data_IF_149236797618
#
_entry.id   IF_149236797618
#
_cell.length_a   1.000
_cell.length_b   1.000
_cell.length_c   1.000
_cell.angle_alpha   90.00
_cell.angle_beta   90.00
_cell.angle_gamma   90.00
#
_symmetry.space_group_name_H-M   'P 1'
#
loop_
_entity.id
_entity.type
_entity.pdbx_description
1 polymer ?
#
# COMPACT_ATOMS: atom_id res chain seq x y z
N UNK A 1 -32.89 14.03 -3.48
CA UNK A 1 -32.02 12.79 -3.72
C UNK A 1 -30.68 13.26 -3.63
N UNK A 2 -30.55 12.75 -2.39
CA UNK A 2 -29.56 12.85 -1.47
C UNK A 2 -28.55 11.37 -1.77
N UNK A 3 -27.30 12.11 -2.33
CA UNK A 3 -26.07 11.35 -2.49
C UNK A 3 -25.25 11.07 -1.19
N UNK A 4 -25.24 9.94 -0.47
CA UNK A 4 -24.39 10.17 0.91
C UNK A 4 -23.03 10.40 0.68
N UNK A 5 -22.25 10.90 1.15
CA UNK A 5 -20.84 11.52 1.25
C UNK A 5 -20.02 9.86 1.71
N UNK A 6 -19.29 9.38 0.93
CA UNK A 6 -18.10 7.97 1.24
C UNK A 6 -16.75 9.15 1.52
N UNK A 7 -16.57 9.28 2.81
CA UNK A 7 -15.34 9.31 3.74
C UNK A 7 -14.27 10.21 3.22
N UNK A 8 -13.96 11.08 2.83
CA UNK A 8 -12.67 12.11 2.58
C UNK A 8 -12.00 12.17 4.29
N UNK A 9 -11.08 11.84 4.13
CA UNK A 9 -9.97 12.45 5.32
C UNK A 9 -8.30 11.88 5.06
N UNK A 10 -7.65 12.77 4.95
CA UNK A 10 -6.35 12.48 3.81
C UNK A 10 -5.28 12.43 4.51
N UNK A 11 -4.23 11.39 3.48
CA UNK A 11 -2.59 11.39 4.45
C UNK A 11 -2.10 12.40 4.72
N UNK A 12 -2.08 13.77 4.11
CA UNK A 12 -1.88 14.84 4.15
C UNK A 12 -2.38 16.11 4.89
N UNK A 13 -2.51 15.54 5.62
CA UNK A 13 -3.10 17.26 6.34
C UNK A 13 -2.26 17.87 7.27
N UNK A 14 -1.12 17.11 6.79
CA UNK A 14 -0.31 16.48 7.99
C UNK A 14 1.11 16.94 8.12
N UNK A 15 1.65 17.84 7.13
CA UNK A 15 3.07 18.36 7.22
C UNK A 15 3.33 19.87 7.79
N UNK A 16 2.21 20.34 8.84
CA UNK A 16 2.02 21.30 9.40
C UNK A 16 0.70 21.76 9.69
N UNK A 17 0.53 22.69 11.15
CA UNK A 17 -0.63 22.57 11.91
C UNK A 17 -1.66 23.16 11.43
N UNK A 18 -1.30 23.98 9.99
CA UNK A 18 -2.73 24.92 9.53
C UNK A 18 -3.72 24.64 9.01
N UNK A 19 -3.97 23.41 9.42
CA UNK A 19 -5.63 22.94 8.61
C UNK A 19 -6.37 22.31 9.88
N UNK A 20 -6.11 22.69 11.46
CA UNK A 20 -6.59 22.25 12.35
C UNK A 20 -8.14 22.30 12.97
N UNK A 21 -8.51 22.84 11.99
CA UNK A 21 -10.23 23.28 12.36
C UNK A 21 -11.42 22.52 12.13
N UNK A 22 -11.32 21.16 11.79
CA UNK A 22 -12.89 20.60 11.40
C UNK A 22 -12.97 19.46 11.87
N UNK A 23 -12.12 18.44 12.83
CA UNK A 23 -12.42 17.13 12.65
C UNK A 23 -12.09 16.89 14.55
N UNK A 24 -12.83 17.30 15.17
CA UNK A 24 -13.37 16.79 16.88
C UNK A 24 -14.84 16.40 17.47
N UNK A 25 -15.13 15.79 16.12
CA UNK A 25 -16.88 15.48 16.38
C UNK A 25 -17.37 14.36 16.30
N UNK A 26 -16.27 13.31 15.90
CA UNK A 26 -16.94 11.77 15.93
C UNK A 26 -16.27 11.14 15.94
N UNK A 27 -15.58 9.93 16.85
CA UNK A 27 -16.67 8.86 17.78
C UNK A 27 -16.44 8.48 18.75
N UNK A 28 -17.26 7.54 19.63
CA UNK A 28 -16.69 6.68 20.28
C UNK A 28 -17.50 5.30 20.09
N UNK A 29 -17.21 4.19 21.00
CA UNK A 29 -17.65 3.15 21.23
C UNK A 29 -17.59 2.10 20.84
N UNK A 30 -17.40 0.38 20.61
CA UNK A 30 -17.39 -0.42 21.46
C UNK A 30 -16.97 -1.83 21.15
N UNK A 31 -17.14 -2.46 22.33
CA UNK A 31 -16.38 -4.40 21.72
C UNK A 31 -16.98 -5.61 21.56
N UNK A 32 -16.36 -6.86 21.38
CA UNK A 32 -16.65 -8.08 21.73
C UNK A 32 -17.14 -8.89 20.72
N UNK A 33 -17.16 -10.29 20.94
CA UNK A 33 -16.40 -11.28 21.28
C UNK A 33 -16.37 -12.74 20.37
N UNK A 34 -15.50 -13.75 20.25
CA UNK A 34 -15.71 -15.23 20.10
C UNK A 34 -16.04 -15.65 19.31
N UNK A 35 -15.98 -17.43 18.79
CA UNK A 35 -15.22 -18.63 19.14
C UNK A 35 -14.81 -19.71 17.89
N UNK A 36 -14.31 -20.70 18.41
CA UNK A 36 -12.97 -21.26 17.45
C UNK A 36 -12.97 -22.70 16.13
N UNK A 37 -14.21 -22.65 15.54
CA UNK A 37 -14.32 -23.47 13.97
C UNK A 37 -14.68 -22.90 13.07
N UNK A 38 -15.32 -21.64 13.46
CA UNK A 38 -15.61 -20.90 12.23
C UNK A 38 -14.05 -19.76 11.96
N UNK A 39 -13.22 -20.71 12.66
CA UNK A 39 -11.60 -19.37 12.49
C UNK A 39 -11.02 -19.52 11.11
N UNK A 40 -11.30 -20.35 10.18
CA UNK A 40 -10.65 -20.07 8.54
C UNK A 40 -11.30 -18.97 8.22
N UNK A 41 -12.43 -19.36 7.56
CA UNK A 41 -13.27 -18.12 6.91
C UNK A 41 -13.95 -16.93 7.99
N UNK A 42 -13.72 -16.89 9.05
CA UNK A 42 -13.86 -15.87 9.70
C UNK A 42 -12.64 -15.31 9.80
N UNK A 43 -11.45 -15.81 9.99
CA UNK A 43 -9.75 -15.53 9.93
C UNK A 43 -9.91 -14.67 8.44
N UNK A 44 -10.48 -15.25 7.71
CA UNK A 44 -10.13 -14.06 5.53
C UNK A 44 -11.25 -12.83 6.15
N UNK A 45 -12.50 -13.25 6.57
CA UNK A 45 -13.15 -12.13 6.64
C UNK A 45 -12.83 -11.00 7.24
N UNK A 46 -12.55 -11.40 8.91
CA UNK A 46 -11.60 -10.53 9.53
C UNK A 46 -10.05 -9.61 8.73
N UNK A 47 -9.73 -10.40 8.31
CA UNK A 47 -8.36 -10.14 7.20
C UNK A 47 -8.37 -8.81 6.42
N UNK A 48 -9.75 -8.86 5.81
CA UNK A 48 -10.39 -8.02 4.46
C UNK A 48 -11.08 -7.19 5.12
N UNK A 49 -12.08 -7.57 5.94
CA UNK A 49 -12.90 -6.38 6.30
C UNK A 49 -12.65 -6.11 7.58
N UNK A 50 -12.20 -6.25 8.70
CA UNK A 50 -11.33 -6.07 9.98
C UNK A 50 -12.71 -6.62 10.97
N UNK A 51 -12.15 -6.81 11.99
CA UNK A 51 -12.97 -6.27 13.18
C UNK A 51 -13.04 -4.85 13.36
N UNK A 52 -14.41 -4.03 13.91
CA UNK A 52 -14.20 -3.33 14.36
C UNK A 52 -13.15 -2.30 14.66
N UNK A 53 -12.19 -2.83 15.20
CA UNK A 53 -10.76 -2.19 15.45
C UNK A 53 -10.97 -1.04 14.86
N UNK A 54 -10.63 0.33 15.04
CA UNK A 54 -10.68 1.62 14.24
C UNK A 54 -9.37 1.57 13.60
N UNK A 55 -9.37 1.67 12.19
CA UNK A 55 -8.76 1.80 11.25
C UNK A 55 -7.24 2.19 11.80
N UNK A 56 -5.71 1.21 11.69
CA UNK A 56 -4.90 2.28 11.78
C UNK A 56 -4.44 2.95 11.08
N UNK A 57 -4.98 3.82 11.21
CA UNK A 57 -4.89 5.81 11.20
C UNK A 57 -3.58 6.05 11.48
N UNK A 58 -2.76 5.66 10.91
CA UNK A 58 -1.08 5.77 10.82
C UNK A 58 -1.07 6.51 12.18
N UNK A 59 -0.62 5.39 13.36
CA UNK A 59 -0.42 6.31 14.80
C UNK A 59 1.29 7.04 14.70
N UNK A 60 1.84 6.70 13.27
CA UNK A 60 2.83 7.50 12.96
C UNK A 60 2.33 9.05 12.50
N UNK A 61 1.59 9.60 12.47
CA UNK A 61 1.38 10.94 12.32
C UNK A 61 2.32 12.02 13.23
N UNK A 62 2.54 11.56 14.75
CA UNK A 62 3.48 12.49 15.72
C UNK A 62 5.10 11.75 14.98
N UNK A 63 5.60 11.06 13.91
CA UNK A 63 6.75 10.77 13.82
C UNK A 63 7.30 11.65 12.34
N UNK A 64 6.06 12.27 11.92
CA UNK A 64 6.27 13.36 10.49
C UNK A 64 7.01 14.64 11.14
N UNK A 65 7.87 14.61 9.99
CA UNK A 65 9.10 15.60 10.35
C UNK A 65 7.81 16.94 9.38
N UNK A 66 7.55 18.11 9.63
CA UNK A 66 6.53 19.52 9.02
C UNK A 66 7.81 19.46 7.83
N UNK A 67 7.26 20.18 6.88
CA UNK A 67 7.69 20.98 5.71
C UNK A 67 7.10 22.69 6.11
N UNK A 68 8.18 23.29 6.02
CA UNK A 68 7.68 24.88 5.54
C UNK A 68 8.40 25.15 4.35
N UNK A 69 7.47 26.72 4.08
CA UNK A 69 7.77 27.42 2.68
C UNK A 69 9.09 27.94 2.57
N UNK A 70 9.77 28.03 3.96
CA UNK A 70 11.05 28.21 3.96
C UNK A 70 12.30 27.41 4.03
N UNK A 71 12.01 26.20 3.93
CA UNK A 71 13.32 25.24 3.96
C UNK A 71 13.92 25.06 2.69
N UNK A 72 15.12 25.10 2.58
CA UNK A 72 16.13 24.27 1.56
C UNK A 72 15.84 23.19 0.94
N UNK A 73 15.75 23.10 -0.52
CA UNK A 73 15.23 21.86 -1.34
C UNK A 73 16.02 20.61 -0.70
N UNK A 74 17.24 20.45 -0.01
CA UNK A 74 17.94 19.44 0.74
C UNK A 74 17.08 18.93 2.17
N UNK A 75 17.07 20.31 2.70
CA UNK A 75 16.22 19.55 3.78
C UNK A 75 14.87 18.88 3.24
N UNK A 76 13.65 19.92 2.81
CA UNK A 76 13.01 19.24 2.07
C UNK A 76 13.11 17.91 1.83
N UNK A 77 13.88 17.62 1.08
CA UNK A 77 14.05 15.98 0.76
C UNK A 77 14.65 15.40 1.43
N UNK A 78 15.42 15.62 3.11
CA UNK A 78 15.60 14.83 3.90
C UNK A 78 14.37 14.14 4.52
N UNK A 79 13.87 15.51 4.72
CA UNK A 79 12.41 15.37 5.50
C UNK A 79 11.59 14.34 5.17
N UNK A 80 11.30 14.44 3.70
CA UNK A 80 10.60 13.77 2.82
C UNK A 80 10.98 12.65 2.68
N UNK A 81 12.31 11.86 2.69
CA UNK A 81 12.89 10.81 2.58
C UNK A 81 12.43 9.44 4.00
N UNK A 82 12.13 10.77 4.64
CA UNK A 82 12.05 10.39 6.38
C UNK A 82 10.80 9.88 6.94
N UNK A 83 10.13 11.19 5.99
CA UNK A 83 7.98 10.34 6.15
C UNK A 83 8.06 9.44 5.31
N UNK A 84 8.70 9.06 4.14
CA UNK A 84 8.41 8.20 3.59
C UNK A 84 8.78 6.77 3.90
N UNK A 85 9.84 7.18 4.70
CA UNK A 85 10.12 5.65 5.52
C UNK A 85 9.05 5.07 6.68
N UNK A 86 8.73 6.28 7.25
CA UNK A 86 7.56 5.74 8.14
C UNK A 86 6.51 4.98 7.36
N UNK A 87 6.18 5.94 6.39
CA UNK A 87 4.83 5.60 5.76
C UNK A 87 4.98 4.33 5.13
N UNK A 88 6.21 3.82 4.52
CA UNK A 88 6.41 2.55 3.78
C UNK A 88 6.55 1.24 5.00
N UNK A 89 7.00 1.85 6.08
CA UNK A 89 6.96 1.10 7.95
C UNK A 89 5.32 0.65 8.35
N UNK A 90 4.93 2.02 8.17
CA UNK A 90 2.97 1.75 8.38
C UNK A 90 2.55 0.80 7.48
N UNK A 91 3.02 1.29 6.04
CA UNK A 91 2.23 0.47 4.69
C UNK A 91 2.56 -1.15 5.12
N UNK A 92 3.86 -1.43 5.34
CA UNK A 92 4.21 -3.40 5.61
C UNK A 92 3.55 -3.40 6.45
N UNK A 93 3.48 -2.85 7.93
CA UNK A 93 2.74 -3.58 9.07
C UNK A 93 1.28 -3.59 8.52
N UNK A 94 0.37 -2.63 7.95
CA UNK A 94 -0.98 -2.60 7.52
C UNK A 94 -1.13 -3.90 6.81
N UNK A 95 -0.06 -4.42 5.47
CA UNK A 95 -0.43 -4.77 4.50
C UNK A 95 -0.11 -6.87 5.09
N UNK A 96 1.03 -6.68 5.97
CA UNK A 96 1.61 -8.04 6.17
C UNK A 96 0.81 -8.33 7.35
N UNK A 97 0.06 -7.52 8.22
CA UNK A 97 -1.34 -8.00 9.29
C UNK A 97 -2.25 -8.73 8.63
N UNK A 98 -2.50 -8.05 7.70
CA UNK A 98 -4.56 -8.51 7.10
C UNK A 98 -3.47 -9.79 5.78
N UNK A 99 -2.72 -9.69 5.61
CA UNK A 99 -2.03 -11.39 4.31
C UNK A 99 -2.54 -12.44 5.33
N UNK A 100 -2.32 -13.50 4.24
CA UNK A 100 -2.62 -14.91 4.99
C UNK A 100 -1.62 -15.64 5.50
N UNK A 101 -1.87 -16.32 6.55
CA UNK A 101 -1.16 -16.83 7.17
C UNK A 101 0.02 -17.90 6.13
N UNK A 102 1.63 -17.67 6.12
CA UNK A 102 2.67 -18.19 5.38
C UNK A 102 2.58 -17.51 3.95
N UNK A 103 2.13 -16.06 3.69
CA UNK A 103 2.55 -15.37 2.92
C UNK A 103 3.45 -15.62 2.45
N UNK A 104 4.27 -14.71 1.13
CA UNK A 104 5.67 -14.79 1.19
C UNK A 104 6.30 -13.48 1.29
N UNK A 105 5.66 -12.50 1.21
CA UNK A 105 5.56 -11.27 1.45
C UNK A 105 6.59 -10.94 2.48
N UNK A 106 8.05 -10.22 1.81
CA UNK A 106 8.81 -9.63 2.88
C UNK A 106 9.34 -7.93 3.47
N UNK A 107 9.17 -8.08 4.33
CA UNK A 107 9.90 -6.11 4.46
C UNK A 107 10.89 -5.88 3.86
N UNK A 108 10.35 -4.63 2.90
CA UNK A 108 12.12 -3.82 1.98
C UNK A 108 11.83 -2.71 1.92
N UNK A 109 11.44 -1.89 2.88
CA UNK A 109 11.33 0.01 3.01
C UNK A 109 12.75 0.20 2.58
N UNK A 110 12.12 0.93 1.60
CA UNK A 110 13.59 1.56 0.74
C UNK A 110 12.59 2.98 0.70
N UNK A 111 13.00 3.98 0.90
CA UNK A 111 12.41 5.67 0.50
C UNK A 111 13.74 6.26 -0.33
N UNK A 112 12.62 6.73 -1.90
CA UNK A 112 13.27 7.64 -2.50
C UNK A 112 12.56 9.38 -2.58
N UNK A 113 13.38 9.76 -3.59
CA UNK A 113 12.97 11.60 -3.57
C UNK A 113 13.24 11.72 -4.60
N UNK A 114 11.97 12.42 -5.81
CA UNK A 114 12.17 13.00 -7.05
C UNK A 114 13.07 14.09 -6.85
N UNK A 115 14.54 13.99 -7.73
CA UNK A 115 15.26 15.29 -7.51
C UNK A 115 14.58 16.62 -7.83
N UNK A 116 13.80 16.75 -9.19
CA UNK A 116 13.15 17.84 -9.30
C UNK A 116 11.49 18.35 -8.74
N UNK A 117 11.68 17.61 -7.50
CA UNK A 117 10.58 18.03 -6.81
C UNK A 117 11.15 17.06 -5.33
N UNK A 118 11.43 17.55 -4.66
CA UNK A 118 12.05 17.13 -3.47
C UNK A 118 10.95 16.71 -1.96
N UNK A 119 10.32 17.25 -2.69
CA UNK A 119 8.42 17.12 -1.51
C UNK A 119 8.08 16.00 -2.05
N UNK A 120 7.99 15.24 -3.18
CA UNK A 120 7.46 13.92 -3.91
C UNK A 120 8.44 12.87 -3.76
N UNK A 121 8.15 11.53 -3.23
CA UNK A 121 8.78 10.35 -3.54
C UNK A 121 7.95 8.93 -3.47
N UNK A 122 8.63 8.34 -3.53
CA UNK A 122 8.22 6.69 -3.18
C UNK A 122 9.01 6.01 -2.35
N UNK A 123 8.04 5.10 -1.57
CA UNK A 123 8.51 3.93 -0.70
C UNK A 123 8.51 2.91 -1.22
N UNK A 124 9.31 2.23 -1.30
CA UNK A 124 9.26 0.10 -1.46
C UNK A 124 8.46 0.09 0.39
N UNK A 125 7.66 -0.91 0.43
CA UNK A 125 7.43 -1.14 1.23
C UNK A 125 7.38 -2.76 1.86
N UNK A 126 7.68 -3.76 0.57
CA UNK A 126 7.42 -4.81 0.50
C UNK A 126 7.50 -5.39 -0.50
N UNK A 127 7.69 -6.82 -0.98
CA UNK A 127 8.56 -7.71 -1.62
C UNK A 127 8.11 -8.96 -1.76
N UNK A 128 8.13 -9.65 -2.90
CA UNK A 128 8.05 -11.19 -3.26
C UNK A 128 8.49 -11.75 -4.16
N UNK A 129 9.59 -12.90 -3.83
CA UNK A 129 10.36 -13.66 -4.96
C UNK A 129 8.93 -14.02 -5.64
N UNK A 130 8.87 -13.95 -7.47
CA UNK A 130 7.76 -14.25 -7.84
C UNK A 130 8.55 -15.63 -9.05
N UNK A 131 9.83 -15.52 -9.38
CA UNK A 131 10.48 -16.47 -10.09
C UNK A 131 11.77 -16.21 -9.96
N UNK A 132 12.55 -17.48 -10.03
CA UNK A 132 13.95 -17.54 -9.91
C UNK A 132 13.96 -18.53 -11.27
N UNK A 133 15.46 -18.09 -11.30
CA UNK A 133 16.49 -18.21 -12.91
C UNK A 133 18.04 -18.53 -12.22
N UNK A 134 18.17 -19.35 -13.43
CA UNK A 134 19.72 -19.78 -13.28
C UNK A 134 20.68 -18.45 -12.78
N UNK A 135 20.41 -17.35 -13.70
CA UNK A 135 21.40 -15.90 -13.49
C UNK A 135 20.68 -14.67 -13.06
N UNK A 136 19.06 -14.85 -12.66
CA UNK A 136 18.70 -13.67 -11.94
C UNK A 136 17.59 -14.28 -11.29
N UNK A 137 16.75 -13.34 -10.39
CA UNK A 137 15.22 -14.04 -9.40
C UNK A 137 14.35 -12.52 -10.10
N UNK A 138 13.14 -12.91 -10.38
CA UNK A 138 11.87 -11.79 -10.40
C UNK A 138 11.51 -11.21 -9.27
N UNK A 139 11.50 -10.37 -8.52
CA UNK A 139 10.63 -9.57 -7.44
C UNK A 139 9.48 -9.18 -7.77
N UNK A 140 8.52 -9.16 -7.53
CA UNK A 140 7.14 -8.24 -7.37
C UNK A 140 7.54 -6.92 -6.07
N UNK A 141 8.18 -5.94 -5.91
CA UNK A 141 8.13 -5.41 -5.47
C UNK A 141 6.91 -4.08 -5.04
N UNK A 142 6.42 -4.03 -4.04
CA UNK A 142 5.22 -3.49 -3.65
C UNK A 142 6.18 -1.70 -3.02
N UNK A 143 4.90 -0.44 -3.60
CA UNK A 143 4.87 1.03 -2.99
C UNK A 143 4.27 1.65 -2.73
N UNK A 144 4.53 2.54 -1.77
CA UNK A 144 3.64 3.66 -2.25
C UNK A 144 4.58 5.42 -2.06
N UNK A 145 3.34 5.10 -2.95
CA UNK A 145 4.10 7.21 -3.35
C UNK A 145 3.08 8.11 -2.42
N UNK A 146 3.72 9.33 -2.37
CA UNK A 146 2.85 10.75 -1.75
C UNK A 146 2.60 11.64 -3.27
N UNK A 147 2.55 10.96 -4.22
CA UNK A 147 1.92 11.92 -5.48
C UNK A 147 1.14 10.72 -6.39
N UNK A 148 0.37 11.07 -7.63
CA UNK A 148 -0.02 10.18 -8.77
C UNK A 148 0.83 9.90 -9.65
N UNK A 149 1.32 9.26 -10.04
CA UNK A 149 2.08 8.83 -10.86
C UNK A 149 1.88 7.69 -11.84
N UNK A 150 2.19 8.57 -13.10
CA UNK A 150 2.58 7.93 -14.49
C UNK A 150 3.65 6.93 -14.37
N UNK A 151 3.61 5.52 -14.80
CA UNK A 151 4.43 4.03 -14.38
C UNK A 151 4.77 4.12 -15.99
N UNK A 152 6.35 4.35 -16.16
CA UNK A 152 7.44 3.65 -17.06
C UNK A 152 8.19 3.50 -16.79
N UNK A 153 8.04 1.76 -17.49
CA UNK A 153 9.23 0.69 -17.19
C UNK A 153 10.57 1.28 -18.11
N UNK A 154 9.91 1.40 -19.77
CA UNK A 154 11.24 1.83 -20.41
C UNK A 154 12.93 1.87 -19.89
N UNK A 155 12.76 2.74 -18.98
CA UNK A 155 13.81 3.03 -18.47
C UNK A 155 14.07 2.69 -17.09
N UNK A 156 15.24 2.77 -16.99
CA UNK A 156 15.43 1.86 -15.38
C UNK A 156 16.03 2.53 -14.61
N UNK A 157 16.10 4.27 -14.91
CA UNK A 157 16.26 5.58 -13.60
C UNK A 157 14.87 6.24 -13.97
N UNK A 158 13.79 6.11 -12.57
CA UNK A 158 13.18 6.89 -12.43
C UNK A 158 11.72 6.74 -13.04
N UNK A 159 11.64 5.71 -12.99
CA UNK A 159 10.47 4.43 -13.68
C UNK A 159 8.73 5.35 -13.40
N UNK A 160 8.71 6.52 -12.34
CA UNK A 160 7.44 6.77 -11.74
C UNK A 160 8.00 8.44 -11.68
N UNK A 161 6.77 9.27 -12.51
CA UNK A 161 6.50 10.64 -13.27
C UNK A 161 5.65 10.67 -12.29
N UNK A 162 5.45 12.04 -11.61
CA UNK A 162 4.14 12.80 -11.11
C UNK A 162 3.47 13.09 -12.28
N UNK A 163 1.92 12.54 -12.05
CA UNK A 163 1.30 13.34 -13.50
C UNK A 163 1.21 14.99 -13.01
N UNK A 164 1.04 15.39 -11.77
CA UNK A 164 1.01 16.75 -11.37
C UNK A 164 2.36 16.85 -9.53
N UNK A 165 2.00 17.94 -9.59
CA UNK A 165 3.14 18.34 -7.99
C UNK A 165 2.33 18.20 -6.78
N UNK A 166 1.03 18.02 -7.34
CA UNK A 166 0.06 17.53 -6.03
C UNK A 166 0.41 16.63 -5.00
N UNK A 167 0.25 16.58 -3.86
CA UNK A 167 0.58 15.61 -2.59
C UNK A 167 -0.53 14.55 -3.13
N UNK A 168 -0.65 13.34 -3.17
CA UNK A 168 -2.02 12.59 -3.59
C UNK A 168 -1.22 10.82 -2.74
N UNK A 169 -1.72 10.09 -2.90
CA UNK A 169 -1.81 8.61 -2.37
C UNK A 169 -1.65 7.60 -3.29
N UNK A 170 -0.80 6.48 -4.08
CA UNK A 170 -1.29 5.90 -4.80
C UNK A 170 -0.19 4.46 -4.41
N UNK A 171 -0.94 2.95 -4.45
CA UNK A 171 0.07 2.04 -4.15
C UNK A 171 0.25 1.31 -5.96
N UNK A 172 1.27 0.81 -5.93
CA UNK A 172 1.73 0.21 -7.36
C UNK A 172 2.52 -1.19 -6.96
N UNK A 173 2.58 -1.75 -7.74
CA UNK A 173 3.42 -3.32 -7.80
C UNK A 173 4.24 -3.34 -9.28
N UNK A 174 5.58 -3.43 -9.16
CA UNK A 174 6.61 -3.27 -10.36
C UNK A 174 7.73 -4.79 -10.30
N UNK A 175 7.42 -5.90 -11.47
CA UNK A 175 8.31 -7.00 -11.50
C UNK A 175 9.82 -6.22 -11.58
N UNK A 176 10.64 -6.33 -10.80
CA UNK A 176 11.98 -6.43 -11.03
C UNK A 176 12.94 -7.38 -11.04
N UNK A 177 13.76 -7.51 -12.16
CA UNK A 177 14.73 -8.65 -12.22
C UNK A 177 16.01 -8.22 -11.11
N UNK A 178 16.11 -9.03 -10.61
CA UNK A 178 17.84 -8.71 -9.83
C UNK A 178 18.78 -9.95 -9.81
N UNK A 179 19.95 -9.42 -9.98
CA UNK A 179 21.14 -9.94 -10.18
C UNK A 179 20.76 -11.45 -8.74
N UNK A 180 22.44 -12.27 -8.89
CA UNK A 180 22.04 -13.05 -7.34
C UNK A 180 22.70 -12.00 -6.16
N UNK A 181 23.34 -11.20 -6.51
CA UNK A 181 23.90 -9.76 -5.54
C UNK A 181 22.69 -8.85 -5.08
N UNK A 182 21.60 -9.53 -5.81
CA UNK A 182 20.28 -8.59 -5.32
C UNK A 182 20.55 -6.71 -6.13
N UNK A 183 21.40 -6.59 -6.84
CA UNK A 183 21.26 -5.34 -7.78
C UNK A 183 20.06 -5.79 -9.14
N UNK A 184 19.19 -4.53 -9.11
CA UNK A 184 18.33 -4.71 -9.80
C UNK A 184 18.92 -4.45 -11.32
N UNK A 185 18.31 -5.47 -12.62
CA UNK A 185 19.04 -5.60 -13.46
C UNK A 185 18.26 -4.97 -14.78
N UNK A 186 16.99 -4.81 -14.81
CA UNK A 186 15.73 -4.52 -15.19
C UNK A 186 14.54 -5.01 -15.01
N UNK A 187 13.59 -4.66 -15.68
CA UNK A 187 12.33 -4.68 -15.42
C UNK A 187 11.38 -6.34 -15.98
N UNK A 188 10.58 -6.96 -15.69
CA UNK A 188 10.16 -8.37 -16.25
C UNK A 188 9.43 -7.54 -16.93
N UNK A 189 8.96 -7.59 -18.35
CA UNK A 189 7.91 -6.84 -19.04
C UNK A 189 7.18 -8.22 -19.54
N UNK A 190 7.58 -9.70 -19.42
CA UNK A 190 7.03 -10.66 -19.40
C UNK A 190 5.77 -10.34 -18.16
N UNK A 191 5.41 -10.32 -16.98
CA UNK A 191 4.70 -9.63 -16.27
C UNK A 191 4.06 -8.67 -15.98
N UNK A 192 2.64 -8.58 -16.22
CA UNK A 192 1.90 -7.48 -15.60
C UNK A 192 2.27 -6.89 -17.02
N UNK A 193 1.59 -5.51 -17.20
CA UNK A 193 1.27 -4.55 -18.34
C UNK A 193 2.72 -3.62 -18.09
N UNK A 194 3.91 -3.73 -18.92
CA UNK A 194 4.75 -3.32 -18.93
C UNK A 194 5.42 -3.34 -17.52
N UNK A 195 5.50 -5.20 -17.11
CA UNK A 195 6.28 -4.79 -15.69
C UNK A 195 5.11 -4.03 -14.68
N UNK A 196 4.21 -3.49 -14.40
CA UNK A 196 3.61 -3.16 -13.58
C UNK A 196 2.54 -3.79 -13.41
N UNK A 197 2.46 -4.95 -12.24
CA UNK A 197 1.34 -5.39 -11.91
C UNK A 197 -0.01 -4.81 -11.58
N UNK A 198 0.10 -3.88 -10.51
CA UNK A 198 -1.14 -3.05 -10.40
C UNK A 198 -0.72 -1.37 -10.11
N UNK A 199 -1.73 -0.89 -10.05
CA UNK A 199 -1.58 0.76 -9.48
C UNK A 199 -3.04 1.16 -8.76
N UNK A 200 -3.06 1.67 -7.60
CA UNK A 200 -4.25 2.04 -7.60
C UNK A 200 -4.39 3.10 -6.06
N UNK A 201 -4.83 3.80 -6.22
CA UNK A 201 -5.14 4.44 -5.01
C UNK A 201 -6.41 3.70 -3.92
N UNK A 202 -7.07 2.34 -4.63
CA UNK A 202 -8.06 2.00 -3.15
C UNK A 202 -6.80 0.52 -2.34
N UNK A 203 -6.90 0.70 -1.51
CA UNK A 203 -6.32 0.05 -0.65
C UNK A 203 -6.78 -1.19 -0.48
N UNK A 204 -7.91 -1.54 -0.73
CA UNK A 204 -8.77 -2.76 -0.82
C UNK A 204 -8.29 -3.48 -1.91
N UNK A 205 -7.79 -2.85 -3.26
CA UNK A 205 -7.33 -3.09 -4.63
C UNK A 205 -6.04 -3.73 -4.08
N UNK A 206 -4.96 -2.55 -3.41
CA UNK A 206 -3.85 -3.07 -3.48
C UNK A 206 -3.98 -4.19 -2.27
N UNK A 207 -4.38 -4.65 -1.34
CA UNK A 207 -4.18 -5.89 -0.20
C UNK A 207 -4.84 -6.64 -1.10
N UNK A 208 -5.99 -6.62 -2.19
CA UNK A 208 -6.23 -8.27 -2.92
C UNK A 208 -4.67 -8.20 -3.93
N UNK A 209 -4.10 -7.50 -4.61
CA UNK A 209 -3.58 -7.63 -5.44
C UNK A 209 -2.11 -8.32 -4.84
N UNK A 210 -1.59 -7.38 -3.49
CA UNK A 210 -0.10 -8.46 -2.84
C UNK A 210 -1.05 -9.32 -2.06
N UNK A 211 -1.87 -9.48 -1.62
CA UNK A 211 -2.58 -10.85 -1.08
C UNK A 211 -2.05 -12.11 -2.26
N UNK A 212 -2.43 -11.59 -3.58
CA UNK A 212 -2.54 -12.62 -4.35
C UNK A 212 -1.15 -12.95 -4.80
N UNK A 213 -0.61 -12.14 -4.96
CA UNK A 213 1.26 -12.27 -5.40
C UNK A 213 1.95 -12.59 -4.42
N UNK A 214 1.51 -12.88 -2.93
CA UNK A 214 2.79 -13.69 -1.98
C UNK A 214 1.96 -14.63 -1.41
N UNK A 215 0.54 -15.30 -1.91
CA UNK A 215 0.01 -16.59 -1.80
C UNK A 215 -0.02 -17.98 -2.55
N UNK A 216 0.03 -16.64 -3.95
CA UNK A 216 -0.25 -17.58 -5.60
C UNK A 216 -1.34 -17.82 -5.54
N UNK A 217 -2.59 -17.32 -4.67
CA UNK A 217 -4.19 -17.54 -4.97
C UNK A 217 -4.50 -16.40 -6.00
N UNK A 218 -5.70 -16.86 -6.62
CA UNK A 218 -6.53 -15.54 -7.52
C UNK A 218 -7.23 -14.65 -6.78
N UNK A 219 -6.99 -13.19 -6.95
CA UNK A 219 -7.90 -12.62 -6.52
C UNK A 219 -9.48 -12.80 -6.15
N UNK A 220 -9.67 -13.74 -7.21
CA UNK A 220 -11.57 -14.63 -7.25
C UNK A 220 -11.36 -15.27 -6.34
N UNK A 221 -10.07 -16.38 -5.90
CA UNK A 221 -10.51 -17.07 -5.14
C UNK A 221 -10.03 -16.49 -3.35
N UNK A 222 -9.31 -15.50 -3.50
CA UNK A 222 -9.11 -14.16 -1.94
C UNK A 222 -10.45 -13.90 -1.31
N UNK A 223 -11.25 -13.28 -2.00
CA UNK A 223 -12.17 -13.07 -2.33
C UNK A 223 -13.89 -13.98 -2.23
N UNK A 224 -13.73 -15.24 -2.87
CA UNK A 224 -14.41 -16.36 -2.39
C UNK A 224 -14.21 -16.69 -0.93
N UNK A 225 -12.95 -16.76 -0.88
CA UNK A 225 -12.67 -16.93 1.16
C UNK A 225 -12.66 -15.99 2.09
N UNK A 226 -12.91 -14.83 1.39
CA UNK A 226 -13.39 -13.50 2.31
C UNK A 226 -15.03 -13.42 2.36
N UNK A 227 -15.28 -14.05 1.69
CA UNK A 227 -17.24 -14.44 2.13
C UNK A 227 -17.78 -14.56 3.41
N UNK A 228 -18.57 -14.13 4.11
CA UNK A 228 -18.89 -14.56 5.55
C UNK A 228 -19.56 -15.61 5.16
N UNK A 229 -19.56 -17.15 5.80
CA UNK A 229 -19.86 -18.69 6.01
C UNK A 229 -21.06 -18.10 6.35
N UNK A 230 -22.31 -17.39 5.12
CA UNK A 230 -23.62 -17.32 5.60
C UNK A 230 -24.54 -16.70 4.73
N UNK A 231 -24.04 -16.23 3.84
CA UNK A 231 -24.70 -16.01 1.90
C UNK A 231 -25.02 -17.16 1.88
N UNK A 232 -25.94 -17.82 2.34
CA UNK A 232 -27.26 -18.97 1.46
C UNK A 232 -27.83 -18.19 0.55
N UNK A 233 -28.14 -18.43 -0.64
CA UNK A 233 -28.79 -18.01 -1.82
C UNK A 233 -29.96 -18.49 -1.23
N UNK A 234 -31.07 -17.59 -1.12
CA UNK A 234 -32.41 -17.47 -1.33
C UNK A 234 -32.68 -17.61 -2.94
N UNK A 235 -33.05 -18.94 -3.01
CA UNK A 235 -33.88 -19.54 -4.35
C UNK A 235 -34.76 -19.39 -4.47
N UNK A 236 -35.42 -18.32 -4.53
CA UNK A 236 -37.00 -17.73 -5.06
C UNK A 236 -37.46 -18.97 -5.91
N UNK A 237 -38.36 -19.85 -5.37
CA UNK A 237 -39.07 -20.69 -6.03
C UNK A 237 -40.46 -19.63 -6.36
#
# INVERSE_FOLDING_TARGET
MSISTASKLTYADRFGDDISKTVRQHALSLASSRTDQANVSARYTRWFHGEDQPEPISTSKRKFRSISAGMAAKQIAEITRGNLAILGNDAHSLFSSRLPANHKMTKSVRSSVLPSAPHLGACRFGQVTVDEQSTHRTMLQFYIANFDAALDTSNFEGFYKPNNRNFDQIFFGIHLMVDRNGNAIGFDHSRGEQAVAFRTKDLTTALYNIASSSTGLTVAALRARAKPAGAVQVLSS
#
